data_IF_126560945498
#
_entry.id   IF_126560945498
#
_cell.length_a   1.000
_cell.length_b   1.000
_cell.length_c   1.000
_cell.angle_alpha   90.00
_cell.angle_beta   90.00
_cell.angle_gamma   90.00
#
_symmetry.space_group_name_H-M   'P 1'
#
loop_
_entity.id
_entity.type
_entity.pdbx_description
1 polymer ?
#
# COMPACT_ATOMS: atom_id res chain seq x y z
N UNK A 1 -5.32 -12.44 20.88
CA UNK A 1 -4.87 -11.05 20.77
C UNK A 1 -4.75 -10.37 19.13
N UNK A 2 -5.96 -9.45 19.00
CA UNK A 2 -6.29 -8.93 18.00
C UNK A 2 -5.35 -8.19 17.41
N UNK A 3 -4.71 -8.82 16.05
CA UNK A 3 -3.94 -8.36 15.71
C UNK A 3 -3.97 -7.07 14.85
N UNK A 4 -4.48 -5.74 15.39
CA UNK A 4 -4.95 -4.87 14.75
C UNK A 4 -4.06 -4.59 13.84
N UNK A 5 -2.64 -4.44 14.04
CA UNK A 5 -1.59 -4.19 13.06
C UNK A 5 -1.12 -4.89 11.73
N UNK A 6 -1.54 -6.85 12.06
CA UNK A 6 -1.69 -7.06 10.83
C UNK A 6 -3.00 -6.88 9.69
N UNK A 7 -4.00 -6.49 10.45
CA UNK A 7 -5.23 -6.34 9.61
C UNK A 7 -4.56 -4.91 9.21
N UNK A 8 -4.35 -3.30 9.56
CA UNK A 8 -4.26 -2.60 8.94
C UNK A 8 -3.15 -2.34 8.05
N UNK A 9 -2.10 -3.51 7.95
CA UNK A 9 -1.26 -3.73 6.76
C UNK A 9 -1.41 -4.47 5.86
N UNK A 10 -2.50 -5.43 5.95
CA UNK A 10 -3.35 -6.00 4.98
C UNK A 10 -4.42 -5.27 4.15
N UNK A 11 -4.72 -4.05 5.06
CA UNK A 11 -5.63 -3.16 4.28
C UNK A 11 -5.21 -2.37 3.55
N UNK A 12 -4.01 -2.28 3.74
CA UNK A 12 -2.87 -1.10 3.18
C UNK A 12 -2.27 -1.65 2.13
N UNK A 13 -1.89 -3.22 1.84
CA UNK A 13 -1.46 -4.15 0.87
C UNK A 13 -2.54 -4.29 -0.07
N UNK A 14 -3.58 -4.41 -0.19
CA UNK A 14 -5.09 -4.56 -0.27
C UNK A 14 -4.95 -3.14 -1.30
N UNK A 15 -5.37 -2.11 -0.45
CA UNK A 15 -5.60 -0.81 -1.44
C UNK A 15 -4.28 -0.59 -2.63
N UNK A 16 -2.97 -0.98 -2.29
CA UNK A 16 -1.86 -1.27 -3.44
C UNK A 16 -2.50 -1.64 -4.56
N UNK A 17 -2.79 -3.35 -4.03
CA UNK A 17 -3.09 -4.00 -5.08
C UNK A 17 -4.84 -3.49 -5.86
N UNK A 18 -5.79 -3.47 -5.87
CA UNK A 18 -6.68 -3.18 -5.80
C UNK A 18 -7.24 -1.78 -6.53
N UNK A 19 -6.04 -1.01 -6.38
CA UNK A 19 -6.20 0.97 -6.77
C UNK A 19 -5.03 1.15 -7.19
N UNK A 20 -3.93 0.65 -7.02
CA UNK A 20 -2.52 0.62 -7.43
C UNK A 20 -1.81 1.77 -6.42
N UNK A 21 -2.66 2.27 -5.91
CA UNK A 21 -1.71 3.49 -4.75
C UNK A 21 -2.72 3.75 -3.51
N UNK A 22 -2.04 4.21 -2.17
CA UNK A 22 -2.50 4.53 -1.15
C UNK A 22 -2.14 5.85 -0.31
N UNK A 23 -3.10 6.57 -0.06
CA UNK A 23 -2.53 7.60 0.53
C UNK A 23 -2.76 8.02 2.03
N UNK A 24 -1.99 8.70 2.35
CA UNK A 24 -1.87 9.10 3.65
C UNK A 24 -2.55 9.41 4.28
N UNK A 25 -3.76 10.71 3.98
CA UNK A 25 -4.75 11.31 4.37
C UNK A 25 -6.24 10.06 4.45
N UNK A 26 -5.57 9.45 2.87
CA UNK A 26 -7.22 8.04 3.25
C UNK A 26 -6.64 6.79 4.47
N UNK A 27 -5.56 7.25 5.12
CA UNK A 27 -4.81 5.98 5.67
C UNK A 27 -5.61 6.90 7.43
N UNK A 28 -5.04 7.99 7.49
CA UNK A 28 -4.94 8.56 8.67
C UNK A 28 -7.36 9.02 9.01
N UNK A 29 -8.09 9.14 7.98
CA UNK A 29 -8.99 8.77 7.96
C UNK A 29 -10.16 7.32 8.45
N UNK A 30 -8.71 6.35 8.56
CA UNK A 30 -8.98 4.95 9.10
C UNK A 30 -8.59 4.59 10.45
N UNK A 31 -7.91 5.70 10.75
CA UNK A 31 -6.83 5.82 12.27
C UNK A 31 -6.01 4.79 11.76
N UNK A 32 -5.09 4.74 10.50
CA UNK A 32 -4.08 4.16 10.53
C UNK A 32 -2.90 5.06 10.25
N UNK A 33 -2.02 5.31 11.30
CA UNK A 33 -1.24 5.96 11.38
C UNK A 33 0.22 5.20 10.54
N UNK A 34 1.51 5.97 10.70
CA UNK A 34 2.75 5.76 9.73
C UNK A 34 2.58 4.90 8.93
N UNK A 35 1.85 5.36 7.91
CA UNK A 35 1.95 4.47 6.63
C UNK A 35 2.90 4.02 5.70
N UNK A 36 4.23 5.20 6.00
CA UNK A 36 5.52 4.79 5.75
C UNK A 36 6.25 3.22 6.17
N UNK A 37 5.91 3.00 7.37
CA UNK A 37 6.18 1.66 8.01
C UNK A 37 5.66 0.64 7.79
N UNK A 38 4.39 0.93 7.26
CA UNK A 38 3.48 -0.11 6.76
C UNK A 38 3.92 -0.80 5.24
N UNK A 39 4.24 0.08 4.10
CA UNK A 39 4.84 0.25 3.33
C UNK A 39 6.50 -0.41 3.45
N UNK A 40 7.66 -0.06 4.18
CA UNK A 40 8.21 -1.00 4.69
C UNK A 40 8.42 -2.12 4.51
N UNK A 41 7.05 -2.28 5.74
CA UNK A 41 7.11 -3.99 6.01
C UNK A 41 6.24 -4.53 4.76
N UNK A 42 5.25 -4.17 3.91
CA UNK A 42 5.03 -4.68 2.73
C UNK A 42 6.16 -5.33 1.71
N UNK A 43 6.92 -4.12 1.71
CA UNK A 43 8.24 -4.20 0.56
C UNK A 43 9.54 -5.25 0.82
N UNK A 44 9.61 -5.40 2.29
CA UNK A 44 10.22 -6.48 3.08
C UNK A 44 9.65 -7.60 2.65
N UNK A 45 8.39 -8.03 2.59
CA UNK A 45 7.45 -9.12 2.76
C UNK A 45 7.19 -9.71 0.78
N UNK A 46 7.53 -8.22 0.34
CA UNK A 46 7.52 -8.70 -1.26
C UNK A 46 8.64 -7.63 -2.45
N UNK A 47 9.75 -8.13 -2.28
CA UNK A 47 10.88 -7.46 -2.83
C UNK A 47 10.72 -6.92 -4.32
N UNK A 48 9.94 -7.41 -4.90
CA UNK A 48 9.35 -7.48 -6.29
C UNK A 48 8.59 -6.46 -6.73
N UNK A 49 8.02 -5.62 -5.36
CA UNK A 49 6.92 -4.35 -5.42
C UNK A 49 7.56 -3.12 -5.61
N UNK A 50 7.74 -2.36 -6.76
CA UNK A 50 7.91 -1.03 -7.11
C UNK A 50 7.07 0.07 -6.48
N UNK A 51 7.33 0.30 -5.63
CA UNK A 51 6.70 1.28 -4.59
C UNK A 51 7.34 2.74 -4.61
N UNK A 52 7.01 3.73 -5.40
CA UNK A 52 7.28 4.95 -5.36
C UNK A 52 6.41 5.60 -4.38
N UNK A 53 7.12 7.08 -4.21
CA UNK A 53 6.59 7.89 -3.19
C UNK A 53 6.77 9.42 -3.64
N UNK A 54 5.55 9.94 -3.48
CA UNK A 54 5.08 11.38 -4.21
C UNK A 54 4.30 12.06 -3.22
N UNK A 55 4.92 13.25 -2.65
CA UNK A 55 4.30 14.36 -2.19
C UNK A 55 2.93 14.84 -3.32
N UNK A 56 1.99 15.36 -3.31
CA UNK A 56 0.49 16.43 -3.98
C UNK A 56 0.27 16.99 -2.84
N UNK A 57 0.04 18.30 -3.56
CA UNK A 57 -0.42 19.58 -2.32
C UNK A 57 -2.04 19.27 -2.86
N UNK A 58 -2.62 19.33 -2.30
CA UNK A 58 -4.58 19.65 -1.71
C UNK A 58 -4.94 20.63 -1.61
N UNK A 59 -6.19 20.88 -1.29
CA UNK A 59 -6.90 21.95 -1.44
C UNK A 59 -6.75 23.27 0.27
N UNK A 60 -6.25 21.82 1.16
CA UNK A 60 -5.78 22.26 2.46
C UNK A 60 -4.56 21.83 3.16
N UNK A 61 -3.66 21.48 2.27
CA UNK A 61 -2.09 21.10 2.47
C UNK A 61 -1.43 20.51 1.46
N UNK A 62 -0.63 19.01 1.96
CA UNK A 62 -0.29 17.92 1.12
C UNK A 62 -0.87 16.70 1.68
N UNK A 63 -0.56 15.80 0.69
CA UNK A 63 -1.10 14.28 1.09
C UNK A 63 0.38 13.81 0.53
N UNK A 64 0.66 12.49 0.86
CA UNK A 64 1.62 11.60 0.60
C UNK A 64 1.05 10.96 0.18
N UNK A 65 1.52 10.31 -1.37
CA UNK A 65 0.94 8.96 -1.80
C UNK A 65 1.92 7.95 -2.51
N UNK A 66 1.87 6.75 -2.23
CA UNK A 66 2.39 5.68 -2.61
C UNK A 66 1.76 5.19 -3.80
N UNK A 67 2.44 4.64 -4.62
CA UNK A 67 1.85 4.08 -5.83
C UNK A 67 2.58 2.97 -6.20
N UNK A 68 2.03 1.62 -6.37
CA UNK A 68 2.58 0.60 -6.46
C UNK A 68 2.81 0.40 -8.38
N UNK A 69 3.81 1.00 -8.31
CA UNK A 69 4.34 0.78 -10.43
C UNK A 69 4.21 0.29 -11.13
N UNK A 70 4.58 -1.29 -10.49
CA UNK A 70 4.91 -2.26 -11.38
C UNK A 70 3.47 -3.04 -11.05
N UNK A 71 1.96 -2.32 -10.64
CA UNK A 71 0.74 -3.26 -10.41
C UNK A 71 0.48 -4.52 -11.33
N UNK A 72 0.43 -4.27 -12.53
CA UNK A 72 0.01 -5.27 -13.40
C UNK A 72 0.46 -6.79 -13.58
N UNK A 73 1.96 -6.32 -13.49
CA UNK A 73 2.78 -7.62 -13.82
C UNK A 73 2.93 -8.05 -12.03
N UNK A 74 2.29 -7.54 -10.86
CA UNK A 74 2.37 -8.14 -9.26
C UNK A 74 1.07 -9.17 -9.60
N UNK A 75 -0.26 -8.44 -10.57
CA UNK A 75 -1.35 -9.03 -10.08
C UNK A 75 -0.93 -10.36 -11.79
N UNK A 76 -0.82 -10.30 -12.52
CA UNK A 76 -0.44 -11.38 -13.30
C UNK A 76 0.40 -12.75 -12.32
N UNK A 77 1.80 -12.06 -11.62
CA UNK A 77 2.44 -12.76 -10.83
C UNK A 77 1.79 -13.74 -9.98
N UNK A 78 0.50 -12.76 -9.65
CA UNK A 78 -0.61 -14.09 -8.38
C UNK A 78 -1.24 -14.73 -9.10
N UNK A 79 -1.85 -14.42 -9.94
CA UNK A 79 -2.66 -14.89 -11.00
C UNK A 79 -2.11 -16.52 -11.52
N UNK A 80 -1.02 -16.52 -12.11
CA UNK A 80 -0.33 -17.57 -12.11
C UNK A 80 -0.22 -18.49 -11.26
N UNK A 81 0.36 -17.85 -9.76
CA UNK A 81 0.96 -18.51 -8.54
C UNK A 81 -0.70 -19.34 -8.27
N UNK A 82 -1.92 -18.63 -8.39
CA UNK A 82 -2.92 -19.40 -7.46
C UNK A 82 -3.42 -20.53 -8.56
N UNK A 83 -3.10 -20.82 -9.79
CA UNK A 83 -3.60 -21.78 -10.66
C UNK A 83 -2.25 -22.96 -10.96
N UNK A 84 -1.89 -22.85 -9.97
CA UNK A 84 -0.23 -23.84 -9.94
C UNK A 84 -0.69 -24.09 -8.67
#
# INVERSE_FOLDING_TARGET
MNNRLKTQREWVKNQLLDRGQISRNKCLSKYISRLSGHIYAIKDKNPHWIIEAKTIKTLNGSDYIYKLTNQDKILKMIENNKSA
#
